data_IF_247893649992
#
_entry.id   IF_247893649992
#
_cell.length_a   1.000
_cell.length_b   1.000
_cell.length_c   1.000
_cell.angle_alpha   90.00
_cell.angle_beta   90.00
_cell.angle_gamma   90.00
#
_symmetry.space_group_name_H-M   'P 1'
#
loop_
_entity.id
_entity.type
_entity.pdbx_description
1 polymer ?
#
# COMPACT_ATOMS: atom_id res chain seq x y z
N UNK A 1 1.52 -8.23 -9.33
CA UNK A 1 3.05 -8.53 -10.32
C UNK A 1 2.52 -9.72 -11.33
N UNK A 2 2.45 -9.68 -12.45
CA UNK A 2 2.58 -10.56 -13.06
C UNK A 2 3.48 -10.95 -13.71
N UNK A 3 4.85 -10.28 -13.29
CA UNK A 3 6.26 -11.01 -13.58
C UNK A 3 7.08 -11.80 -12.53
N UNK A 4 7.69 -12.48 -12.91
CA UNK A 4 8.58 -14.00 -12.96
C UNK A 4 9.71 -13.48 -11.18
N UNK A 5 9.27 -11.91 -11.17
CA UNK A 5 10.72 -11.37 -9.73
C UNK A 5 9.30 -10.21 -9.25
N UNK A 6 10.23 -10.25 -7.72
CA UNK A 6 9.27 -9.50 -6.91
C UNK A 6 9.63 -7.52 -7.59
N UNK A 7 8.44 -7.16 -7.65
CA UNK A 7 8.32 -6.24 -8.16
C UNK A 7 8.61 -5.07 -6.89
N UNK A 8 9.50 -4.18 -6.67
CA UNK A 8 9.72 -2.55 -5.73
C UNK A 8 9.89 -1.52 -6.68
N UNK A 9 8.60 -0.50 -6.92
CA UNK A 9 8.94 0.58 -7.12
C UNK A 9 8.22 1.45 -6.05
N UNK A 10 8.90 2.57 -6.40
CA UNK A 10 8.41 4.27 -5.61
C UNK A 10 7.34 4.87 -6.70
N UNK A 11 6.40 5.09 -6.19
CA UNK A 11 5.43 5.65 -7.74
C UNK A 11 4.36 6.51 -7.16
N UNK A 12 4.25 8.15 -7.52
CA UNK A 12 3.17 8.96 -6.87
C UNK A 12 1.41 8.70 -6.59
N UNK A 13 1.38 8.26 -6.08
CA UNK A 13 0.07 8.10 -5.82
C UNK A 13 -1.33 8.98 -5.35
N UNK A 14 -0.87 10.45 -5.57
CA UNK A 14 -1.78 11.92 -5.33
C UNK A 14 -2.91 11.17 -4.33
N UNK A 15 -2.32 10.51 -2.74
CA UNK A 15 -2.90 10.30 -1.86
C UNK A 15 -1.90 11.28 -0.75
N UNK A 16 -3.21 11.97 0.20
CA UNK A 16 -2.43 12.72 1.23
C UNK A 16 -1.70 11.95 1.89
N UNK A 17 -0.33 12.90 2.58
CA UNK A 17 0.87 11.91 3.89
C UNK A 17 0.25 11.11 4.81
N UNK A 18 0.96 9.72 4.88
CA UNK A 18 0.19 8.97 6.31
C UNK A 18 0.00 7.32 5.86
N UNK A 19 0.02 6.89 6.58
CA UNK A 19 -0.13 5.04 6.48
C UNK A 19 -1.60 4.50 5.99
N UNK A 20 -1.48 4.28 5.06
CA UNK A 20 -2.45 3.28 4.46
C UNK A 20 -2.51 1.77 4.78
N UNK A 21 -3.82 1.12 4.99
CA UNK A 21 -3.25 -0.36 5.28
C UNK A 21 -3.65 -1.13 3.67
N UNK A 22 -3.07 -1.81 3.48
CA UNK A 22 -2.79 -2.65 2.22
C UNK A 22 -3.77 -3.99 2.60
N UNK A 23 -4.60 -3.61 1.39
CA UNK A 23 -6.03 -4.27 1.34
C UNK A 23 -6.77 -5.50 0.67
N UNK A 24 -5.31 -6.21 0.37
CA UNK A 24 -4.97 -7.45 -0.04
C UNK A 24 -4.78 -8.01 0.96
N UNK A 25 -3.88 -7.86 1.73
CA UNK A 25 -3.37 -8.69 2.99
C UNK A 25 -4.47 -8.41 4.37
N UNK A 26 -4.68 -7.45 4.22
CA UNK A 26 -5.57 -7.09 5.49
C UNK A 26 -6.88 -5.85 5.10
N UNK A 27 -6.98 -5.13 6.27
CA UNK A 27 -8.36 -4.45 6.79
C UNK A 27 -8.23 -3.37 7.48
N UNK A 28 -8.62 -2.16 7.60
CA UNK A 28 -8.76 -1.39 8.26
C UNK A 28 -10.06 -1.38 9.51
N UNK A 29 -9.88 -2.13 10.73
CA UNK A 29 -10.48 -2.27 11.71
C UNK A 29 -10.24 -1.55 12.65
N UNK A 30 -11.08 -0.48 12.99
CA UNK A 30 -11.45 0.02 14.89
C UNK A 30 -9.99 0.89 14.71
N UNK A 31 -9.55 1.38 13.41
CA UNK A 31 -8.49 2.00 13.39
C UNK A 31 -6.92 1.70 13.41
N UNK A 32 -6.92 0.28 13.16
CA UNK A 32 -5.54 -0.27 12.68
C UNK A 32 -5.90 -1.69 11.80
N UNK A 33 -5.20 -0.98 11.33
CA UNK A 33 -4.27 -2.37 10.04
C UNK A 33 -4.09 -3.67 10.45
N UNK A 34 -5.27 -4.78 9.85
CA UNK A 34 -4.89 -5.98 10.14
C UNK A 34 -3.74 -7.03 9.15
N UNK A 35 -3.53 -6.00 7.98
CA UNK A 35 -2.47 -6.47 7.63
C UNK A 35 -1.24 -5.68 7.00
N UNK A 36 -0.82 -5.19 6.31
CA UNK A 36 0.25 -4.86 5.74
C UNK A 36 0.06 -3.46 5.63
N UNK A 37 1.24 -2.43 6.17
CA UNK A 37 0.70 -1.22 6.09
C UNK A 37 2.11 -0.22 4.57
N UNK A 38 1.19 0.60 3.91
CA UNK A 38 2.12 1.34 3.06
C UNK A 38 1.99 2.80 3.64
N UNK A 39 3.23 3.29 3.64
CA UNK A 39 3.63 4.69 4.22
C UNK A 39 3.62 5.30 2.71
N UNK A 40 2.60 6.78 2.68
CA UNK A 40 2.87 7.32 1.64
C UNK A 40 3.06 9.15 2.10
N UNK A 41 4.41 9.45 1.69
CA UNK A 41 5.28 10.57 2.29
C UNK A 41 4.60 11.73 1.95
N UNK A 42 5.18 13.02 2.58
CA UNK A 42 4.66 14.51 2.21
C UNK A 42 4.32 14.88 0.64
N UNK A 43 5.40 14.25 -0.13
CA UNK A 43 5.20 14.94 -1.80
C UNK A 43 4.26 13.47 -2.20
N UNK A 44 3.67 12.21 -1.70
CA UNK A 44 2.50 11.97 -2.17
C UNK A 44 3.07 10.51 -2.61
N UNK A 45 4.43 10.22 -2.42
CA UNK A 45 5.23 9.04 -2.86
C UNK A 45 5.31 7.65 -1.78
N UNK A 46 4.97 6.37 -2.35
CA UNK A 46 4.95 5.55 -1.59
C UNK A 46 5.82 4.31 -2.44
N UNK A 47 6.42 3.40 -2.10
CA UNK A 47 7.45 2.42 -2.01
C UNK A 47 6.28 0.89 -2.16
N UNK A 48 5.96 0.38 -3.35
CA UNK A 48 5.02 -0.97 -3.06
C UNK A 48 6.17 -1.77 -3.41
N UNK A 49 6.02 -2.96 -2.35
CA UNK A 49 6.67 -4.83 -2.65
C UNK A 49 5.96 -5.46 -3.16
N UNK A 50 5.83 -5.76 -4.48
CA UNK A 50 4.59 -6.70 -4.43
C UNK A 50 5.38 -8.55 -5.07
N UNK A 51 5.17 -9.01 -4.68
CA UNK A 51 5.66 -10.43 -4.49
C UNK A 51 5.18 -11.20 -6.05
N UNK A 52 5.73 -11.88 -6.84
CA UNK A 52 5.34 -13.03 -7.93
C UNK A 52 3.71 -13.39 -7.84
N UNK A 53 3.43 -13.00 -8.23
CA UNK A 53 1.29 -13.29 -8.22
C UNK A 53 0.74 -12.63 -7.09
N UNK A 54 0.95 -11.67 -6.69
CA UNK A 54 0.47 -10.94 -5.91
C UNK A 54 -0.16 -9.52 -6.11
N UNK A 55 -0.82 -8.91 -5.73
CA UNK A 55 -1.07 -7.32 -5.73
C UNK A 55 -1.10 -6.78 -4.41
N UNK A 56 -0.96 -5.39 -4.52
CA UNK A 56 -1.00 -4.81 -3.21
C UNK A 56 -2.04 -3.60 -3.85
N UNK A 57 -3.41 -3.07 -2.96
CA UNK A 57 -3.86 -1.57 -3.01
C UNK A 57 -4.16 -1.06 -1.68
N UNK A 58 -3.89 0.41 -2.09
CA UNK A 58 -4.61 1.51 -0.87
C UNK A 58 -5.23 2.58 -1.38
N UNK A 59 -6.11 2.59 -0.65
CA UNK A 59 -7.40 3.91 -1.00
C UNK A 59 -7.79 4.77 0.25
N UNK A 60 -8.15 5.98 -0.41
CA UNK A 60 -8.32 7.28 1.32
C UNK A 60 -8.79 6.21 2.27
N UNK A 61 -10.09 5.49 2.21
CA UNK A 61 -10.99 4.99 3.04
C UNK A 61 -10.04 3.95 3.94
N UNK A 62 -8.63 4.04 3.73
CA UNK A 62 -7.71 2.50 4.24
C UNK A 62 -6.64 3.50 5.05
N UNK A 63 -6.71 4.68 4.73
CA UNK A 63 -6.09 5.73 5.84
C UNK A 63 -6.32 5.08 7.20
N UNK A 64 -5.36 5.16 8.05
CA UNK A 64 -5.01 4.96 9.40
C UNK A 64 -4.90 5.89 10.50
#
# INVERSE_FOLDING_TARGET
NNDYSTWTSTVSTTLPEGSYCEVWSGELRSGQCTGKKIDVSRDGMATFNVRVGQFMAIHIGAKI
#
